data_IF_264516330093
#
_entry.id   IF_264516330093
#
_cell.length_a   1.000
_cell.length_b   1.000
_cell.length_c   1.000
_cell.angle_alpha   90.00
_cell.angle_beta   90.00
_cell.angle_gamma   90.00
#
_symmetry.space_group_name_H-M   'P 1'
#
loop_
_entity.id
_entity.type
_entity.pdbx_description
1 polymer ?
#
# COMPACT_ATOMS: atom_id res chain seq x y z
N UNK A 1 -10.90 48.59 65.87
CA UNK A 1 -10.53 49.38 64.40
C UNK A 1 -10.03 47.86 63.88
N UNK A 2 -10.75 47.51 63.07
CA UNK A 2 -10.58 45.66 62.21
C UNK A 2 -10.27 46.26 61.47
N UNK A 3 -9.57 45.78 60.27
CA UNK A 3 -8.98 45.50 59.06
C UNK A 3 -9.22 44.78 58.23
N UNK A 4 -10.16 44.89 57.37
CA UNK A 4 -9.95 43.51 56.78
C UNK A 4 -9.29 43.72 55.28
N UNK A 5 -8.80 42.36 55.28
CA UNK A 5 -7.58 42.17 54.09
C UNK A 5 -8.63 41.41 53.50
N UNK A 6 -8.80 42.17 51.75
CA UNK A 6 -9.68 41.54 51.04
C UNK A 6 -8.57 41.12 49.97
N UNK A 7 -8.15 39.15 49.81
CA UNK A 7 -7.81 38.76 49.08
C UNK A 7 -8.23 38.77 47.67
N UNK A 8 -7.59 39.28 46.63
CA UNK A 8 -8.17 39.41 45.39
C UNK A 8 -7.48 38.11 44.58
N UNK A 9 -8.14 37.16 45.05
CA UNK A 9 -7.63 36.00 43.58
C UNK A 9 -7.92 36.35 42.24
N UNK A 10 -6.51 36.56 41.51
CA UNK A 10 -6.14 36.61 39.95
C UNK A 10 -6.65 34.98 39.85
N UNK A 11 -7.41 34.96 39.16
CA UNK A 11 -7.40 33.71 37.96
C UNK A 11 -7.07 34.34 36.56
N UNK A 12 -6.24 33.91 36.21
CA UNK A 12 -5.24 34.13 35.41
C UNK A 12 -5.96 32.57 34.50
N UNK A 13 -6.97 33.25 33.32
CA UNK A 13 -7.34 32.52 31.95
C UNK A 13 -6.56 32.12 31.19
N UNK A 14 -5.82 31.41 31.58
CA UNK A 14 -4.73 30.85 30.24
C UNK A 14 -5.66 30.38 28.76
N UNK A 15 -5.88 31.64 28.33
CA UNK A 15 -6.07 31.45 27.06
C UNK A 15 -5.99 30.18 26.19
N UNK A 16 -6.48 29.14 26.43
CA UNK A 16 -5.70 27.36 25.26
C UNK A 16 -6.08 28.07 23.93
N UNK A 17 -4.94 27.95 23.57
CA UNK A 17 -4.57 28.28 22.16
C UNK A 17 -4.94 27.34 21.16
N UNK A 18 -5.77 27.58 20.43
CA UNK A 18 -6.83 26.42 19.55
C UNK A 18 -5.48 25.58 18.66
N UNK A 19 -5.03 24.35 18.86
CA UNK A 19 -3.78 23.85 18.22
C UNK A 19 -3.65 23.54 16.63
N UNK A 20 -2.70 24.14 15.90
CA UNK A 20 -2.54 24.27 14.67
C UNK A 20 -2.41 22.26 14.15
N UNK A 21 -2.90 22.72 13.14
CA UNK A 21 -3.45 21.48 12.47
C UNK A 21 -1.86 20.36 12.47
N UNK A 22 -0.52 20.80 12.36
CA UNK A 22 0.83 20.74 12.37
C UNK A 22 0.91 20.38 14.09
N UNK A 23 0.56 20.72 15.26
CA UNK A 23 0.13 20.73 16.09
C UNK A 23 -0.74 19.45 16.51
N UNK A 24 -1.85 18.80 16.11
CA UNK A 24 -2.39 17.57 16.53
C UNK A 24 -2.46 16.57 15.57
N UNK A 25 -1.38 16.77 14.16
CA UNK A 25 -0.79 15.75 14.09
C UNK A 25 0.03 15.19 14.79
N UNK A 26 0.72 16.13 15.67
CA UNK A 26 2.18 15.46 15.91
C UNK A 26 2.03 15.57 17.38
N UNK A 27 0.87 15.42 18.29
CA UNK A 27 0.42 15.95 19.60
C UNK A 27 0.75 14.72 20.31
N UNK A 28 1.68 14.14 21.46
CA UNK A 28 1.66 13.33 21.73
C UNK A 28 1.70 13.45 23.72
N UNK A 29 0.53 14.18 24.30
CA UNK A 29 0.18 14.07 25.86
C UNK A 29 -0.29 13.19 26.01
N UNK A 30 -0.51 12.87 27.08
CA UNK A 30 -1.00 11.58 27.54
C UNK A 30 -2.54 11.79 27.57
N UNK A 31 -3.06 13.13 27.23
CA UNK A 31 -4.59 13.30 26.76
C UNK A 31 -4.53 13.05 25.41
N UNK A 32 -3.88 12.88 24.00
CA UNK A 32 -3.97 12.57 22.83
C UNK A 32 -5.14 11.89 22.73
N UNK A 33 -5.65 11.00 22.86
CA UNK A 33 -6.82 10.43 22.28
C UNK A 33 -7.95 10.96 22.66
N UNK A 34 -8.41 11.81 24.04
CA UNK A 34 -8.97 12.74 24.34
C UNK A 34 -9.32 14.16 23.11
N UNK A 35 -8.24 14.50 23.26
CA UNK A 35 -7.57 15.91 22.19
C UNK A 35 -8.45 15.17 20.62
N UNK A 36 -8.10 14.19 20.27
CA UNK A 36 -8.44 13.70 18.96
C UNK A 36 -10.11 13.55 18.67
N UNK A 37 -10.57 12.82 20.07
CA UNK A 37 -11.92 12.72 19.88
C UNK A 37 -12.51 13.86 20.07
N UNK A 38 -12.45 15.00 21.05
CA UNK A 38 -12.85 15.95 21.40
C UNK A 38 -12.90 17.00 19.72
N UNK A 39 -12.06 16.92 18.96
CA UNK A 39 -11.72 17.96 17.87
C UNK A 39 -12.60 16.97 16.79
N UNK A 40 -12.34 15.44 17.01
CA UNK A 40 -13.10 15.01 15.44
C UNK A 40 -14.48 14.85 15.40
N UNK A 41 -15.19 14.84 16.86
CA UNK A 41 -16.59 15.06 17.33
C UNK A 41 -17.17 16.47 16.30
N UNK A 42 -16.21 17.75 16.18
CA UNK A 42 -16.71 18.42 15.94
C UNK A 42 -16.39 18.91 14.46
N UNK A 43 -15.60 17.84 14.24
CA UNK A 43 -15.18 17.42 12.59
C UNK A 43 -16.25 16.69 11.78
N UNK A 44 -16.39 15.85 12.80
CA UNK A 44 -17.75 14.53 12.57
C UNK A 44 -17.45 13.84 10.60
N UNK A 45 -16.38 14.26 10.29
CA UNK A 45 -15.96 13.61 9.05
C UNK A 45 -14.73 13.05 8.98
N UNK A 46 -14.39 12.40 7.74
CA UNK A 46 -12.99 12.15 7.30
C UNK A 46 -13.50 11.87 5.91
N UNK A 47 -12.50 12.16 4.76
CA UNK A 47 -11.82 11.75 3.40
C UNK A 47 -11.29 11.41 3.13
N UNK A 48 -11.36 9.83 2.99
CA UNK A 48 -10.18 8.90 2.24
C UNK A 48 -10.80 8.80 1.04
N UNK A 49 -9.03 8.86 0.19
CA UNK A 49 -9.30 7.97 -0.79
C UNK A 49 -8.17 7.05 -0.90
N UNK A 50 -8.43 5.92 -1.92
CA UNK A 50 -7.84 4.97 -1.57
C UNK A 50 -7.54 3.88 -2.64
N UNK A 51 -6.58 2.55 -2.78
CA UNK A 51 -6.17 1.63 -3.70
C UNK A 51 -7.07 0.26 -2.90
N UNK A 52 -7.84 0.52 -1.89
CA UNK A 52 -7.87 -1.38 -1.71
C UNK A 52 -9.34 -1.42 -1.84
N UNK A 53 -9.62 -2.50 -1.89
CA UNK A 53 -10.67 -3.20 -3.08
C UNK A 53 -11.73 -3.31 -1.67
N UNK A 54 -12.73 -2.34 -2.72
CA UNK A 54 -14.18 -2.18 -1.10
C UNK A 54 -14.58 -2.69 -0.77
N UNK A 55 -15.46 -3.67 -1.42
CA UNK A 55 -15.75 -5.03 -0.68
C UNK A 55 -14.89 -6.06 -0.08
N UNK A 56 -13.89 -6.41 -0.39
CA UNK A 56 -12.51 -7.16 0.62
C UNK A 56 -11.89 -6.32 1.60
N UNK A 57 -11.91 -5.09 1.64
CA UNK A 57 -11.21 -4.31 2.48
C UNK A 57 -11.45 -3.12 3.18
N UNK A 58 -11.74 -2.30 2.10
CA UNK A 58 -12.41 -0.83 2.14
C UNK A 58 -13.67 -0.31 3.31
N UNK A 59 -14.61 -1.04 2.75
CA UNK A 59 -16.21 -1.05 3.58
C UNK A 59 -15.94 -1.83 4.63
N UNK A 60 -15.42 -2.78 4.65
CA UNK A 60 -15.03 -3.46 6.53
C UNK A 60 -14.54 -2.56 7.36
N UNK A 61 -13.52 -2.04 7.06
CA UNK A 61 -12.35 -1.15 7.23
C UNK A 61 -13.27 0.10 7.96
N UNK A 62 -13.63 1.01 7.07
CA UNK A 62 -14.59 2.35 7.17
C UNK A 62 -15.54 1.90 8.29
N UNK A 63 -16.68 0.98 7.87
CA UNK A 63 -17.82 0.55 8.62
C UNK A 63 -17.34 0.09 10.40
N UNK A 64 -16.37 -0.69 10.43
CA UNK A 64 -15.49 -0.62 12.07
C UNK A 64 -15.23 0.33 12.53
N UNK A 65 -14.59 1.17 11.85
CA UNK A 65 -14.14 2.90 11.91
C UNK A 65 -15.31 3.68 13.09
N UNK A 66 -16.42 3.41 11.82
CA UNK A 66 -17.87 4.37 12.40
C UNK A 66 -18.24 3.76 13.13
N UNK A 67 -18.09 2.33 13.63
CA UNK A 67 -18.90 1.55 14.80
C UNK A 67 -18.39 2.35 16.43
N UNK A 68 -16.72 2.02 15.77
CA UNK A 68 -15.91 2.89 17.32
C UNK A 68 -15.99 3.91 17.47
N UNK A 69 -16.03 4.96 16.25
CA UNK A 69 -16.49 5.90 16.49
C UNK A 69 -17.40 7.14 16.09
N UNK A 70 -19.04 6.56 16.27
CA UNK A 70 -20.05 6.94 15.70
C UNK A 70 -20.28 8.66 15.17
N UNK A 71 -19.31 9.22 15.92
CA UNK A 71 -19.74 10.46 15.73
C UNK A 71 -19.02 11.50 14.30
N UNK A 72 -18.12 10.04 13.67
CA UNK A 72 -17.36 10.33 12.50
C UNK A 72 -18.10 9.71 11.34
N UNK A 73 -18.47 10.60 10.10
CA UNK A 73 -18.73 10.11 8.86
C UNK A 73 -17.80 9.73 8.18
N UNK A 74 -17.30 8.69 7.33
CA UNK A 74 -16.25 8.29 6.45
C UNK A 74 -17.18 8.30 5.28
N UNK A 75 -16.40 9.17 4.34
CA UNK A 75 -16.59 9.22 3.09
C UNK A 75 -14.72 8.90 2.79
N UNK A 76 -15.11 7.54 1.60
CA UNK A 76 -14.03 7.59 0.34
C UNK A 76 -14.12 7.45 -0.94
N UNK A 77 -13.38 7.89 -1.58
CA UNK A 77 -12.92 7.69 -2.90
C UNK A 77 -12.12 6.30 -3.85
N UNK A 78 -12.76 5.50 -4.19
CA UNK A 78 -11.16 4.72 -5.13
C UNK A 78 -11.06 4.53 -6.59
N UNK A 79 -9.61 4.37 -5.74
CA UNK A 79 -9.26 4.37 -7.53
C UNK A 79 -8.08 3.36 -7.24
N UNK A 80 -7.29 3.30 -7.85
CA UNK A 80 -6.04 2.45 -8.49
C UNK A 80 -4.97 3.84 -7.93
N UNK A 81 -3.66 3.51 -7.75
CA UNK A 81 -2.86 4.63 -7.22
C UNK A 81 -2.63 5.79 -8.49
N UNK A 82 -2.76 5.27 -9.47
CA UNK A 82 -2.53 6.29 -10.35
C UNK A 82 -4.14 7.06 -10.43
N UNK A 83 -4.79 6.93 -10.60
CA UNK A 83 -6.36 7.68 -10.17
C UNK A 83 -6.38 8.28 -9.20
N UNK A 84 -6.26 8.36 -8.20
CA UNK A 84 -5.72 8.32 -6.96
C UNK A 84 -5.32 9.61 -7.21
N UNK A 85 -3.65 9.22 -7.56
CA UNK A 85 -2.50 10.79 -8.08
C UNK A 85 -3.24 11.50 -8.72
N UNK A 86 -3.90 10.99 -10.08
CA UNK A 86 -4.53 12.02 -11.15
C UNK A 86 -5.52 13.12 -10.33
N UNK A 87 -6.61 12.07 -9.89
CA UNK A 87 -7.52 13.24 -9.15
C UNK A 87 -6.90 14.28 -7.76
N UNK A 88 -5.84 13.70 -7.06
CA UNK A 88 -5.13 14.49 -6.04
C UNK A 88 -4.49 15.21 -6.45
N UNK A 89 -3.88 15.60 -7.61
CA UNK A 89 -3.07 16.50 -8.47
C UNK A 89 -4.45 17.56 -8.87
N UNK A 90 -5.12 17.14 -9.68
CA UNK A 90 -6.00 18.18 -10.09
C UNK A 90 -6.90 18.57 -8.95
N UNK A 91 -7.57 17.93 -7.81
CA UNK A 91 -7.78 18.89 -6.75
C UNK A 91 -7.02 20.10 -5.67
N UNK A 92 -5.74 19.60 -6.16
CA UNK A 92 -4.87 20.07 -5.22
C UNK A 92 -4.71 21.55 -6.67
N UNK A 93 -4.53 21.35 -7.87
CA UNK A 93 -4.33 22.14 -9.08
C UNK A 93 -5.45 23.37 -8.92
N UNK A 94 -6.58 22.92 -8.79
CA UNK A 94 -7.30 23.53 -8.42
C UNK A 94 -8.02 24.48 -7.21
N UNK A 95 -6.88 23.94 -6.05
CA UNK A 95 -7.22 24.62 -4.98
C UNK A 95 -8.80 24.09 -4.19
N UNK A 96 -8.80 23.05 -4.48
CA UNK A 96 -10.09 21.82 -3.87
C UNK A 96 -10.12 20.89 -3.54
N UNK A 97 -8.96 20.59 -2.85
CA UNK A 97 -8.47 19.39 -2.06
C UNK A 97 -9.81 18.96 -1.09
N UNK A 98 -10.09 17.60 -1.53
CA UNK A 98 -11.49 17.18 -0.52
C UNK A 98 -10.48 16.03 0.68
N UNK A 99 -9.65 15.64 -0.02
CA UNK A 99 -9.37 14.13 1.08
C UNK A 99 -8.29 14.52 2.16
N UNK A 100 -8.44 13.90 2.92
CA UNK A 100 -7.84 14.27 4.23
C UNK A 100 -6.75 13.62 4.50
N UNK A 101 -6.98 11.98 4.12
CA UNK A 101 -5.75 10.95 3.95
C UNK A 101 -5.93 10.01 2.28
N UNK A 102 -5.22 9.88 2.42
CA UNK A 102 -4.12 8.94 1.06
C UNK A 102 -3.82 7.67 1.06
N UNK A 103 -4.11 6.46 0.47
CA UNK A 103 -3.30 5.25 0.67
C UNK A 103 -3.30 4.57 -0.30
N UNK A 104 -2.48 3.86 -0.58
CA UNK A 104 -2.30 3.24 -1.71
C UNK A 104 -0.77 3.32 -1.90
N UNK A 105 -0.07 2.27 -2.77
CA UNK A 105 1.08 1.80 -3.60
C UNK A 105 1.58 2.76 -4.24
N UNK A 106 2.93 3.17 -3.75
CA UNK A 106 4.16 3.74 -4.30
C UNK A 106 3.88 5.49 -4.18
N UNK A 107 2.67 5.76 -3.52
CA UNK A 107 2.58 7.13 -3.33
C UNK A 107 3.41 7.67 -2.77
N UNK A 108 4.30 7.80 -2.04
CA UNK A 108 5.42 8.55 -1.39
C UNK A 108 6.00 9.42 -2.18
N UNK A 109 6.84 8.71 -3.18
CA UNK A 109 7.48 9.04 -4.57
C UNK A 109 6.80 9.80 -5.42
N UNK A 110 5.40 9.19 -5.59
CA UNK A 110 4.61 9.79 -6.62
C UNK A 110 3.49 11.15 -6.14
N UNK A 111 3.74 11.42 -4.91
CA UNK A 111 2.67 12.92 -4.31
C UNK A 111 3.57 13.92 -4.63
N UNK A 112 5.10 13.52 -4.67
CA UNK A 112 5.74 14.80 -4.51
C UNK A 112 6.60 15.34 -3.06
N UNK A 113 6.64 13.98 -2.06
CA UNK A 113 6.79 14.27 -0.64
C UNK A 113 6.36 15.25 -0.50
N UNK A 114 6.96 15.96 1.02
CA UNK A 114 6.64 17.07 1.98
C UNK A 114 5.80 18.05 0.88
N UNK A 115 5.54 18.28 0.10
CA UNK A 115 5.12 19.70 -0.31
C UNK A 115 3.69 19.34 0.00
N UNK A 116 3.05 18.25 -0.29
CA UNK A 116 1.56 17.83 -0.43
C UNK A 116 1.06 17.13 0.93
N UNK A 117 2.68 16.86 1.89
CA UNK A 117 2.02 15.98 2.85
C UNK A 117 2.50 15.80 4.02
N UNK A 118 1.91 15.90 5.37
CA UNK A 118 2.03 16.22 6.55
C UNK A 118 2.65 15.25 7.51
N UNK A 119 3.77 15.09 8.11
CA UNK A 119 4.67 14.74 9.34
C UNK A 119 3.39 14.47 10.02
N UNK A 120 3.58 13.19 10.68
CA UNK A 120 2.54 12.88 11.55
C UNK A 120 3.24 11.72 12.49
N UNK A 121 2.26 11.91 13.78
CA UNK A 121 2.77 10.98 15.02
C UNK A 121 1.55 9.82 15.18
N UNK A 122 1.78 8.61 15.70
CA UNK A 122 1.26 7.58 16.06
C UNK A 122 1.54 6.74 16.93
N UNK A 123 1.83 6.45 18.38
CA UNK A 123 1.71 6.08 19.70
C UNK A 123 2.39 4.52 18.81
N UNK A 124 1.62 4.08 17.81
CA UNK A 124 1.70 2.33 17.25
C UNK A 124 3.37 2.81 16.60
N UNK A 125 3.91 3.47 16.14
CA UNK A 125 5.00 4.02 15.40
C UNK A 125 6.03 2.90 16.06
N UNK A 126 6.13 2.56 17.48
CA UNK A 126 6.88 2.53 18.59
C UNK A 126 7.14 0.83 17.97
N UNK A 127 5.63 -0.45 17.57
CA UNK A 127 5.92 -1.65 16.87
C UNK A 127 6.36 -2.05 15.38
N UNK A 128 6.87 -0.49 14.88
CA UNK A 128 6.68 -0.86 13.45
C UNK A 128 8.38 -0.79 13.45
N UNK A 129 8.81 -1.50 12.26
CA UNK A 129 10.50 -1.13 11.74
C UNK A 129 10.62 0.22 11.17
N UNK A 130 12.12 0.31 11.03
CA UNK A 130 12.37 1.85 10.37
C UNK A 130 12.12 2.16 9.05
N UNK A 131 11.65 0.68 8.20
CA UNK A 131 11.29 0.45 6.84
C UNK A 131 9.83 0.94 6.60
N UNK A 132 9.14 0.61 7.67
CA UNK A 132 7.69 0.56 7.62
C UNK A 132 7.02 2.30 7.47
N UNK A 133 8.02 3.14 8.22
CA UNK A 133 8.33 4.14 8.34
C UNK A 133 8.63 5.64 7.56
N UNK A 134 8.27 6.57 6.90
CA UNK A 134 9.37 7.59 6.44
C UNK A 134 10.03 7.55 7.33
N UNK A 135 11.03 8.19 7.03
CA UNK A 135 12.55 9.04 8.01
C UNK A 135 12.01 10.34 8.55
N UNK A 136 11.15 10.86 7.87
CA UNK A 136 10.39 12.13 8.24
C UNK A 136 8.84 12.02 8.37
N UNK A 137 8.53 10.86 8.84
CA UNK A 137 6.92 10.51 9.23
C UNK A 137 6.18 11.27 8.39
N UNK A 138 6.38 11.29 6.75
CA UNK A 138 4.89 12.06 6.21
C UNK A 138 4.09 10.26 5.94
N UNK A 139 4.69 9.02 5.62
CA UNK A 139 3.95 7.82 5.71
C UNK A 139 4.61 6.93 6.29
N UNK A 140 3.24 6.25 6.43
CA UNK A 140 3.65 4.99 7.10
C UNK A 140 2.61 3.43 6.86
N UNK A 141 3.61 2.28 6.85
CA UNK A 141 3.12 0.89 6.07
C UNK A 141 1.89 0.64 6.38
N UNK A 142 0.89 0.31 5.80
CA UNK A 142 -0.38 -0.26 6.27
C UNK A 142 -1.01 -1.89 6.04
N UNK A 143 0.04 -2.43 5.01
CA UNK A 143 -0.15 -3.21 4.82
C UNK A 143 1.38 -3.84 3.65
N UNK A 144 1.75 -4.99 3.18
CA UNK A 144 2.39 -5.64 2.86
C UNK A 144 2.29 -6.30 1.06
N UNK A 145 2.74 -6.05 0.06
CA UNK A 145 2.41 -7.27 -0.96
C UNK A 145 4.04 -7.26 -1.62
N UNK A 146 3.92 -9.32 -1.76
CA UNK A 146 5.00 -9.78 -2.24
C UNK A 146 4.56 -10.10 -3.41
N UNK A 147 5.53 -9.87 -4.68
CA UNK A 147 5.02 -10.50 -6.09
C UNK A 147 5.60 -11.51 -6.29
N UNK A 148 5.43 -11.97 -7.32
CA UNK A 148 5.59 -13.36 -7.82
C UNK A 148 5.12 -13.97 -9.09
N UNK A 149 5.43 -15.11 -9.12
CA UNK A 149 4.16 -15.29 -10.23
C UNK A 149 2.94 -16.42 -9.98
N UNK A 150 1.91 -16.46 -10.71
CA UNK A 150 0.94 -17.16 -10.72
C UNK A 150 0.52 -18.08 -11.82
N UNK A 151 0.24 -19.29 -11.49
CA UNK A 151 0.23 -20.41 -12.68
C UNK A 151 -1.61 -20.73 -12.79
N UNK A 152 -1.69 -21.87 -13.74
CA UNK A 152 -3.16 -22.22 -13.66
C UNK A 152 -2.45 -23.83 -13.64
N UNK A 153 -3.13 -24.32 -12.68
CA UNK A 153 -2.56 -26.06 -12.07
C UNK A 153 -3.43 -26.75 -12.88
N UNK A 154 -4.39 -26.63 -13.74
CA UNK A 154 -4.80 -27.38 -14.49
C UNK A 154 -3.79 -28.04 -15.96
N UNK A 155 -3.10 -26.97 -15.99
CA UNK A 155 -1.90 -26.83 -17.64
C UNK A 155 -0.44 -26.37 -16.84
N UNK A 156 -0.36 -27.00 -15.46
CA UNK A 156 0.82 -26.76 -14.88
C UNK A 156 1.03 -27.80 -13.79
N UNK A 157 1.68 -28.82 -14.24
CA UNK A 157 1.96 -29.36 -12.67
C UNK A 157 3.29 -28.79 -11.86
N UNK A 158 2.66 -28.55 -10.91
CA UNK A 158 3.87 -27.81 -9.68
C UNK A 158 5.67 -27.84 -9.86
N UNK A 159 5.82 -29.69 -10.24
CA UNK A 159 7.26 -29.42 -10.29
C UNK A 159 7.82 -29.11 -11.60
N UNK A 160 6.63 -28.92 -12.70
CA UNK A 160 7.13 -28.10 -13.66
C UNK A 160 6.92 -26.33 -14.10
N UNK A 161 6.19 -25.84 -12.93
CA UNK A 161 6.42 -25.02 -13.09
C UNK A 161 7.60 -23.99 -12.91
N UNK A 162 7.85 -22.75 -13.47
CA UNK A 162 9.15 -21.70 -13.73
C UNK A 162 9.76 -21.91 -12.01
N UNK A 163 10.67 -21.68 -11.72
CA UNK A 163 11.22 -21.93 -10.41
C UNK A 163 11.86 -20.24 -10.46
N UNK A 164 12.22 -19.73 -11.61
CA UNK A 164 13.20 -18.68 -11.39
C UNK A 164 13.29 -17.94 -12.83
N UNK A 165 13.35 -16.53 -13.14
CA UNK A 165 13.37 -16.20 -13.87
C UNK A 165 13.74 -16.61 -15.56
N UNK A 166 15.02 -17.40 -15.16
CA UNK A 166 15.48 -18.05 -16.62
C UNK A 166 14.66 -18.82 -16.83
N UNK A 167 13.80 -19.50 -16.23
CA UNK A 167 13.20 -20.77 -16.67
C UNK A 167 11.61 -19.85 -17.24
N UNK A 168 11.62 -18.55 -17.50
CA UNK A 168 10.54 -18.33 -18.24
C UNK A 168 10.75 -18.00 -19.68
N UNK A 169 12.22 -18.58 -20.11
CA UNK A 169 12.69 -18.53 -21.38
C UNK A 169 12.40 -19.40 -21.60
N UNK A 170 12.14 -20.51 -20.88
CA UNK A 170 11.76 -21.87 -22.01
C UNK A 170 10.85 -21.66 -23.35
N UNK A 171 11.22 -22.02 -24.35
CA UNK A 171 9.65 -22.13 -25.43
C UNK A 171 8.80 -22.63 -25.06
N UNK A 172 8.46 -23.63 -24.64
CA UNK A 172 7.21 -24.26 -23.80
C UNK A 172 6.25 -23.04 -23.34
N UNK A 173 6.92 -21.88 -22.87
CA UNK A 173 5.78 -20.88 -22.68
C UNK A 173 5.64 -19.69 -23.32
N UNK A 174 6.00 -19.97 -24.34
CA UNK A 174 6.08 -18.86 -26.00
C UNK A 174 4.71 -18.91 -25.84
N UNK A 175 4.14 -17.32 -26.21
CA UNK A 175 2.63 -17.00 -26.60
C UNK A 175 1.51 -17.49 -25.07
N UNK A 176 2.28 -18.14 -23.65
CA UNK A 176 1.24 -18.07 -22.70
C UNK A 176 1.21 -17.59 -21.46
N UNK A 177 2.37 -16.12 -21.59
CA UNK A 177 2.36 -15.69 -20.19
C UNK A 177 1.72 -14.37 -20.57
N UNK A 178 1.52 -13.32 -19.62
CA UNK A 178 0.91 -12.33 -19.33
C UNK A 178 1.36 -11.84 -18.31
N UNK A 179 1.10 -10.13 -18.62
CA UNK A 179 1.50 -9.39 -17.25
C UNK A 179 0.66 -8.10 -17.07
N UNK A 180 0.22 -7.50 -16.17
CA UNK A 180 -0.46 -6.41 -16.16
C UNK A 180 1.05 -5.08 -16.79
N UNK A 181 0.46 -4.13 -17.34
CA UNK A 181 1.06 -3.17 -17.97
C UNK A 181 0.32 -1.78 -17.34
N UNK A 182 0.92 -1.63 -16.47
CA UNK A 182 0.29 -0.18 -15.77
C UNK A 182 1.31 0.70 -14.97
N UNK A 183 1.12 1.75 -14.36
CA UNK A 183 2.13 2.75 -13.75
C UNK A 183 2.07 2.66 -12.38
N UNK A 184 0.81 1.42 -12.26
CA UNK A 184 0.94 0.90 -10.88
C UNK A 184 1.99 -0.22 -10.62
N UNK A 185 2.78 -0.25 -9.74
CA UNK A 185 4.30 -0.86 -9.41
C UNK A 185 3.71 -2.53 -8.98
N UNK A 186 3.65 -3.15 -10.29
CA UNK A 186 3.46 -4.57 -10.19
C UNK A 186 3.38 -4.64 -12.07
N UNK A 187 3.42 -6.45 -12.44
CA UNK A 187 3.57 -7.02 -13.72
C UNK A 187 4.94 -6.23 -14.27
N UNK A 188 4.94 -5.80 -15.40
CA UNK A 188 5.78 -5.80 -16.13
C UNK A 188 6.88 -4.72 -15.37
N UNK A 189 6.79 -3.58 -15.19
CA UNK A 189 7.16 -2.57 -13.88
C UNK A 189 8.24 -2.86 -12.87
N UNK A 190 7.34 -3.66 -12.65
CA UNK A 190 7.98 -4.60 -11.05
C UNK A 190 9.13 -5.05 -11.26
N UNK A 191 9.03 -6.15 -12.12
CA UNK A 191 9.62 -7.19 -12.83
C UNK A 191 10.59 -6.24 -13.36
N UNK A 192 10.90 -5.69 -14.27
CA UNK A 192 11.99 -4.65 -14.30
C UNK A 192 12.74 -4.32 -13.68
N UNK A 193 12.03 -3.49 -12.67
CA UNK A 193 12.44 -3.04 -11.36
C UNK A 193 13.41 -3.80 -10.66
N UNK A 194 12.99 -5.10 -10.27
CA UNK A 194 13.60 -5.88 -9.27
C UNK A 194 15.18 -6.40 -10.25
N UNK A 195 14.65 -6.66 -11.30
CA UNK A 195 15.69 -7.00 -12.05
C UNK A 195 16.85 -6.13 -12.06
N UNK A 196 16.69 -4.73 -12.46
CA UNK A 196 17.34 -3.68 -12.45
C UNK A 196 18.28 -3.62 -11.13
N UNK A 197 17.61 -3.48 -9.97
CA UNK A 197 18.35 -3.60 -8.61
C UNK A 197 19.21 -4.65 -8.34
N UNK A 198 18.61 -5.70 -8.99
CA UNK A 198 19.80 -6.61 -8.91
C UNK A 198 20.85 -7.59 -9.43
N UNK A 199 20.52 -7.19 -10.56
CA UNK A 199 21.40 -7.53 -11.76
C UNK A 199 22.21 -6.75 -12.19
N UNK A 200 21.42 -5.45 -12.19
CA UNK A 200 22.06 -4.16 -13.02
C UNK A 200 21.52 -4.08 -14.56
N UNK A 201 22.02 -2.84 -14.32
CA UNK A 201 21.29 -2.60 -16.18
C UNK A 201 21.82 -3.92 -17.68
N UNK A 202 22.86 -4.10 -17.68
CA UNK A 202 23.49 -4.85 -18.75
C UNK A 202 22.56 -5.73 -18.49
N UNK A 203 22.61 -6.81 -17.27
CA UNK A 203 22.17 -8.30 -17.49
C UNK A 203 20.73 -8.09 -17.70
N UNK A 204 19.92 -7.08 -17.21
CA UNK A 204 18.52 -6.92 -17.17
C UNK A 204 18.12 -6.44 -18.70
N UNK A 205 18.73 -5.29 -19.32
CA UNK A 205 18.35 -5.18 -20.46
C UNK A 205 18.43 -6.68 -22.08
N UNK A 206 19.77 -7.55 -21.43
CA UNK A 206 19.34 -8.53 -22.44
C UNK A 206 18.48 -9.70 -21.98
N UNK A 207 18.08 -9.72 -20.52
CA UNK A 207 16.89 -10.27 -20.30
C UNK A 207 15.85 -10.05 -20.83
N UNK A 208 15.35 -8.51 -20.93
CA UNK A 208 14.30 -8.24 -21.20
C UNK A 208 14.01 -8.64 -22.62
N UNK A 209 15.24 -8.56 -23.47
CA UNK A 209 15.16 -8.59 -24.84
C UNK A 209 14.75 -10.10 -25.42
N UNK A 210 15.24 -11.25 -24.50
CA UNK A 210 15.04 -12.40 -24.81
C UNK A 210 13.43 -12.67 -23.93
N UNK A 211 12.83 -12.15 -23.03
CA UNK A 211 11.63 -12.41 -22.85
C UNK A 211 10.54 -11.81 -23.51
N UNK A 212 10.75 -10.56 -24.63
CA UNK A 212 9.98 -10.30 -25.26
C UNK A 212 9.55 -11.22 -26.35
N UNK A 213 11.12 -12.13 -26.71
CA UNK A 213 10.33 -12.71 -28.06
C UNK A 213 9.66 -14.28 -27.31
N UNK A 214 9.51 -13.93 -26.36
CA UNK A 214 8.39 -15.00 -25.51
C UNK A 214 6.68 -14.53 -26.14
N UNK A 215 6.50 -13.76 -26.58
CA UNK A 215 5.45 -13.41 -26.93
C UNK A 215 4.60 -13.12 -25.72
N UNK A 216 5.03 -12.63 -24.50
CA UNK A 216 4.45 -12.15 -23.34
C UNK A 216 3.27 -10.92 -24.00
N UNK A 217 2.18 -11.41 -22.92
CA UNK A 217 1.12 -10.50 -23.27
C UNK A 217 0.92 -9.25 -22.42
N UNK A 218 0.82 -7.77 -23.18
CA UNK A 218 0.99 -6.84 -22.17
C UNK A 218 -0.76 -6.30 -21.81
N UNK A 219 -1.38 -7.00 -20.66
CA UNK A 219 -2.49 -6.14 -20.15
C UNK A 219 -3.11 -4.91 -19.49
N UNK A 220 -3.69 -4.39 -19.82
CA UNK A 220 -4.14 -3.00 -19.63
C UNK A 220 -5.55 -3.07 -18.49
N UNK A 221 -5.44 -4.25 -18.09
CA UNK A 221 -6.36 -4.28 -16.83
C UNK A 221 -5.70 -4.27 -15.24
N UNK A 222 -6.22 -4.90 -14.24
CA UNK A 222 -5.39 -4.56 -12.89
C UNK A 222 -5.00 -5.93 -12.78
N UNK A 223 -3.66 -5.72 -11.96
CA UNK A 223 -3.13 -7.16 -11.72
C UNK A 223 -4.23 -8.32 -10.89
N UNK A 224 -5.26 -8.35 -10.42
CA UNK A 224 -6.05 -9.33 -10.10
C UNK A 224 -6.58 -9.80 -11.25
N UNK A 225 -7.53 -8.96 -12.48
CA UNK A 225 -8.05 -9.49 -13.47
C UNK A 225 -6.56 -10.15 -14.40
N UNK A 226 -5.37 -10.11 -14.19
CA UNK A 226 -4.72 -11.00 -14.93
C UNK A 226 -4.79 -12.42 -14.23
N UNK A 227 -4.77 -12.39 -12.66
CA UNK A 227 -5.09 -13.72 -12.03
C UNK A 227 -5.87 -14.13 -12.73
N UNK A 228 -7.33 -13.76 -13.14
CA UNK A 228 -8.70 -14.31 -13.20
C UNK A 228 -8.26 -14.76 -14.93
N UNK A 229 -7.54 -14.11 -15.65
CA UNK A 229 -7.47 -14.58 -17.03
C UNK A 229 -6.85 -15.74 -16.84
N UNK A 230 -5.67 -15.85 -15.79
CA UNK A 230 -4.50 -17.25 -15.59
C UNK A 230 -5.51 -17.83 -15.02
N UNK A 231 -6.59 -17.99 -14.46
CA UNK A 231 -7.56 -19.01 -13.49
C UNK A 231 -8.54 -19.54 -15.04
N UNK A 232 -8.96 -18.69 -15.50
CA UNK A 232 -9.95 -19.29 -16.90
C UNK A 232 -9.11 -19.78 -17.78
N UNK A 233 -7.93 -19.68 -18.05
CA UNK A 233 -7.27 -20.47 -18.84
C UNK A 233 -6.78 -19.68 -20.18
N UNK A 234 -6.75 -18.61 -20.33
CA UNK A 234 -6.53 -17.97 -21.67
C UNK A 234 -4.82 -17.73 -21.58
N UNK A 235 -4.31 -17.30 -19.97
CA UNK A 235 -2.70 -17.52 -20.16
C UNK A 235 -3.07 -18.68 -18.98
N UNK A 236 -1.83 -19.05 -19.52
CA UNK A 236 -0.65 -20.41 -18.18
C UNK A 236 -0.12 -19.90 -17.14
N UNK A 237 0.28 -18.67 -17.39
CA UNK A 237 1.26 -17.96 -16.34
C UNK A 237 0.79 -16.23 -16.80
N UNK A 238 0.88 -15.81 -15.03
CA UNK A 238 0.67 -14.81 -14.93
C UNK A 238 2.08 -13.56 -14.49
N UNK A 239 3.24 -12.92 -14.89
CA UNK A 239 4.32 -12.42 -14.29
C UNK A 239 4.06 -11.50 -13.59
N UNK A 240 4.73 -11.11 -12.61
CA UNK A 240 4.58 -9.93 -11.66
C UNK A 240 3.37 -9.65 -11.16
N UNK A 241 2.96 -10.49 -10.62
CA UNK A 241 1.72 -10.80 -10.07
C UNK A 241 1.70 -10.77 -8.35
N UNK A 242 0.45 -10.29 -7.60
CA UNK A 242 0.62 -10.00 -6.31
C UNK A 242 0.35 -11.99 -5.84
N UNK A 243 1.23 -12.21 -5.03
CA UNK A 243 1.03 -13.67 -4.67
C UNK A 243 0.24 -13.82 -3.97
N UNK A 244 -0.48 -13.13 -3.12
CA UNK A 244 -1.83 -13.96 -2.77
C UNK A 244 -2.61 -14.02 -3.12
N UNK A 245 -2.95 -13.34 -4.50
CA UNK A 245 -4.09 -13.59 -5.26
C UNK A 245 -4.40 -14.96 -5.83
N UNK A 246 -3.46 -16.05 -6.36
CA UNK A 246 -3.68 -17.17 -6.59
C UNK A 246 -4.14 -18.08 -5.47
N UNK A 247 -3.54 -17.95 -4.34
CA UNK A 247 -3.86 -18.25 -3.37
C UNK A 247 -5.26 -18.58 -2.71
N UNK A 248 -5.44 -17.00 -2.37
CA UNK A 248 -7.02 -16.54 -2.32
C UNK A 248 -7.96 -17.12 -3.12
N UNK A 249 -7.61 -17.18 -4.39
CA UNK A 249 -8.52 -17.95 -5.41
C UNK A 249 -8.08 -19.49 -5.39
N UNK A 250 -7.36 -19.92 -5.22
CA UNK A 250 -7.31 -21.65 -4.88
C UNK A 250 -7.98 -21.97 -3.78
N UNK A 251 -7.80 -21.48 -2.52
CA UNK A 251 -8.45 -20.98 -1.55
C UNK A 251 -10.03 -21.66 -1.49
N UNK A 252 -11.00 -20.72 -2.49
CA UNK A 252 -12.19 -20.54 -3.65
C UNK A 252 -12.78 -21.99 -4.34
N UNK A 253 -11.19 -22.89 -4.50
CA UNK A 253 -11.54 -24.11 -5.46
C UNK A 253 -10.79 -23.36 -7.02
N UNK A 254 -10.61 -22.16 -7.13
CA UNK A 254 -9.50 -22.05 -8.82
C UNK A 254 -8.72 -22.89 -8.92
N UNK A 255 -8.11 -23.13 -10.43
CA UNK A 255 -7.12 -23.87 -10.42
C UNK A 255 -6.03 -23.08 -10.69
N UNK A 256 -5.26 -22.19 -9.18
CA UNK A 256 -4.26 -21.53 -9.45
C UNK A 256 -3.23 -22.04 -7.91
N UNK A 257 -2.43 -21.20 -8.69
CA UNK A 257 -0.88 -21.46 -7.27
C UNK A 257 -0.05 -20.51 -7.62
N UNK A 258 1.21 -20.31 -6.47
CA UNK A 258 1.98 -19.62 -7.04
C UNK A 258 3.38 -19.51 -6.82
N UNK A 259 4.50 -19.23 -7.32
CA UNK A 259 5.65 -19.16 -7.05
C UNK A 259 6.26 -17.69 -6.70
N UNK A 260 7.08 -17.45 -6.00
CA UNK A 260 8.41 -16.80 -5.64
C UNK A 260 9.53 -16.84 -6.37
N UNK A 261 10.07 -15.67 -6.55
CA UNK A 261 11.48 -15.85 -7.28
C UNK A 261 12.52 -15.26 -6.31
N UNK A 262 13.83 -15.53 -6.16
CA UNK A 262 14.54 -15.15 -5.28
C UNK A 262 15.21 -13.88 -6.25
N UNK A 263 15.59 -12.37 -5.97
CA UNK A 263 14.82 -12.24 -4.66
C UNK A 263 13.32 -12.13 -4.41
N UNK A 264 12.15 -11.86 -3.42
CA UNK A 264 11.19 -11.46 -3.10
C UNK A 264 10.85 -9.93 -3.78
N UNK A 265 10.47 -9.63 -4.97
CA UNK A 265 9.77 -8.13 -4.89
C UNK A 265 8.64 -7.79 -3.78
N UNK A 266 8.95 -7.11 -2.41
CA UNK A 266 8.39 -6.59 -1.49
C UNK A 266 8.03 -5.12 -1.47
N UNK A 267 6.91 -5.44 -1.34
CA UNK A 267 6.17 -3.44 -1.27
C UNK A 267 5.44 -3.31 -0.15
N UNK A 268 4.57 -2.41 -0.10
CA UNK A 268 4.07 -1.27 1.27
C UNK A 268 3.00 -0.83 0.44
N UNK A 269 2.15 -1.00 0.63
CA UNK A 269 0.66 0.17 0.65
C UNK A 269 1.42 1.24 1.93
N UNK A 270 0.82 2.21 1.70
CA UNK A 270 1.19 3.44 2.82
C UNK A 270 0.17 4.11 2.93
N UNK A 271 -0.13 4.98 4.20
CA UNK A 271 -1.40 5.75 4.37
C UNK A 271 -0.43 7.37 4.61
N UNK A 272 -0.88 8.40 4.01
CA UNK A 272 -0.65 9.90 3.77
C UNK A 272 -1.72 11.09 4.58
N UNK A 273 -1.17 11.91 5.38
CA UNK A 273 -1.79 12.44 5.49
C UNK A 273 -1.63 13.92 5.11
N UNK A 274 -2.95 14.84 4.37
CA UNK A 274 -2.86 15.50 3.05
C UNK A 274 -2.34 17.23 3.88
N UNK A 275 -1.60 17.95 3.17
CA UNK A 275 -1.67 19.11 3.98
C UNK A 275 -2.64 19.88 2.83
N UNK A 276 -3.65 20.39 4.31
CA UNK A 276 -4.60 21.03 4.15
C UNK A 276 -5.99 20.36 4.24
N UNK A 277 -5.59 19.11 4.75
CA UNK A 277 -7.13 18.31 5.58
C UNK A 277 -7.41 19.16 6.06
N UNK A 278 -8.96 19.20 6.39
CA UNK A 278 -10.03 19.91 7.08
C UNK A 278 -10.27 19.53 8.17
N UNK A 279 -10.47 17.91 8.17
CA UNK A 279 -10.46 17.10 9.67
C UNK A 279 -9.32 16.33 9.87
N UNK A 280 -8.21 17.21 11.29
CA UNK A 280 -7.15 16.83 11.12
C UNK A 280 -7.00 15.63 12.09
N UNK A 281 -8.18 16.12 13.39
CA UNK A 281 -8.43 15.00 14.25
C UNK A 281 -8.87 13.76 13.86
N UNK A 282 -9.74 13.44 13.06
CA UNK A 282 -10.80 12.56 12.61
C UNK A 282 -9.70 11.70 11.77
N UNK A 283 -8.54 12.25 10.86
CA UNK A 283 -7.80 11.67 10.12
C UNK A 283 -6.97 11.16 10.91
N UNK A 284 -6.18 11.69 12.46
CA UNK A 284 -5.34 11.06 12.87
C UNK A 284 -6.50 9.99 13.95
N UNK A 285 -7.46 10.00 14.24
CA UNK A 285 -7.82 8.77 14.54
C UNK A 285 -8.20 7.58 13.79
N UNK A 286 -7.98 8.02 12.35
CA UNK A 286 -8.42 6.59 11.27
C UNK A 286 -7.29 6.57 10.81
N UNK A 287 -6.01 7.09 10.99
CA UNK A 287 -4.20 6.26 11.04
C UNK A 287 -4.21 5.21 11.99
N UNK A 288 -4.27 5.83 13.45
CA UNK A 288 -4.45 5.22 14.75
C UNK A 288 -5.76 4.04 14.55
N UNK A 289 -6.83 3.84 14.16
CA UNK A 289 -7.02 2.76 13.90
C UNK A 289 -6.98 1.70 12.95
N UNK A 290 -6.51 2.17 11.22
CA UNK A 290 -5.64 1.50 10.47
C UNK A 290 -4.47 0.58 10.56
N UNK A 291 -3.91 0.92 11.69
CA UNK A 291 -2.90 0.50 12.51
C UNK A 291 -2.64 -0.43 13.70
N UNK A 292 -3.76 -0.70 14.34
CA UNK A 292 -4.64 -1.23 15.33
C UNK A 292 -4.75 -2.74 15.30
N UNK A 293 -4.43 -3.21 16.01
CA UNK A 293 -4.27 -4.64 16.09
C UNK A 293 -5.72 -5.04 15.56
N UNK A 294 -6.96 -4.24 15.84
CA UNK A 294 -8.10 -4.68 15.22
C UNK A 294 -8.17 -4.41 13.71
N UNK A 295 -7.90 -3.43 13.54
CA UNK A 295 -8.11 -3.27 12.03
C UNK A 295 -7.30 -4.11 11.21
N UNK A 296 -5.61 -4.37 11.60
CA UNK A 296 -4.71 -5.55 11.26
C UNK A 296 -4.81 -6.53 10.82
N UNK A 297 -6.37 -7.22 12.26
CA UNK A 297 -6.55 -8.51 11.49
C UNK A 297 -7.81 -8.44 10.74
N UNK A 298 -8.46 -7.45 10.72
CA UNK A 298 -9.21 -7.20 9.45
C UNK A 298 -8.42 -7.35 8.10
N UNK A 299 -7.28 -6.73 7.89
CA UNK A 299 -6.41 -6.74 6.98
C UNK A 299 -5.75 -8.29 6.38
N UNK A 300 -5.52 -9.02 7.43
CA UNK A 300 -5.18 -10.23 7.63
C UNK A 300 -6.57 -11.12 6.68
N UNK A 301 -8.09 -11.34 7.74
CA UNK A 301 -9.13 -11.50 7.03
C UNK A 301 -9.26 -11.55 5.91
N UNK A 302 -9.06 -10.19 4.97
CA UNK A 302 -8.82 -9.62 3.70
C UNK A 302 -8.13 -10.58 2.95
N UNK A 303 -6.50 -11.15 3.66
CA UNK A 303 -6.04 -12.06 2.70
C UNK A 303 -4.60 -11.05 2.02
N UNK A 304 -4.37 -9.69 2.85
CA UNK A 304 -3.42 -8.98 3.00
C UNK A 304 -2.51 -9.59 4.07
N UNK A 305 -1.29 -8.82 3.84
CA UNK A 305 -0.33 -9.10 5.38
C UNK A 305 -0.08 -7.71 6.00
N UNK A 306 -0.41 -7.91 7.00
CA UNK A 306 -0.54 -7.08 7.53
C UNK A 306 1.23 -6.13 7.92
N UNK A 307 0.80 -4.69 8.39
CA UNK A 307 2.01 -3.97 8.76
C UNK A 307 2.12 -4.22 10.22
N UNK A 308 1.08 -4.34 10.70
CA UNK A 308 1.74 -4.50 12.45
C UNK A 308 1.93 -5.78 12.81
N UNK A 309 2.77 -5.84 13.28
CA UNK A 309 4.53 -7.41 13.69
C UNK A 309 3.67 -7.82 14.51
N UNK A 310 2.32 -7.69 15.38
CA UNK A 310 1.32 -8.61 16.34
C UNK A 310 0.32 -9.04 15.97
N UNK A 311 0.41 -9.01 14.59
CA UNK A 311 -0.98 -9.69 13.42
C UNK A 311 -0.13 -10.65 12.53
N UNK A 312 -0.27 -11.66 12.83
CA UNK A 312 0.25 -12.63 12.08
C UNK A 312 -0.43 -12.50 10.32
N UNK A 313 0.26 -12.69 9.11
CA UNK A 313 -0.50 -12.98 8.34
C UNK A 313 -1.12 -14.53 8.05
N UNK A 314 -2.58 -14.31 7.27
CA UNK A 314 -3.59 -15.69 7.20
C UNK A 314 -3.25 -16.85 6.82
N UNK A 315 -3.27 -18.20 8.05
CA UNK A 315 -2.49 -18.94 7.65
C UNK A 315 -2.09 -20.13 6.02
N UNK A 316 -2.85 -19.49 5.22
CA UNK A 316 -2.59 -20.08 4.15
C UNK A 316 -1.44 -19.29 3.41
N UNK A 317 -1.04 -18.20 4.01
CA UNK A 317 0.07 -17.10 3.03
C UNK A 317 0.75 -17.06 4.14
N UNK A 318 0.88 -18.03 4.66
CA UNK A 318 2.19 -17.71 5.92
C UNK A 318 3.82 -18.48 5.03
N UNK A 319 3.26 -19.11 4.13
CA UNK A 319 4.46 -19.72 3.19
C UNK A 319 5.44 -18.90 2.26
N UNK A 320 4.52 -17.62 2.05
CA UNK A 320 5.08 -17.05 1.10
C UNK A 320 5.09 -15.62 1.57
N UNK A 321 5.53 -14.84 3.26
CA UNK A 321 6.21 -14.55 3.77
C UNK A 321 8.08 -14.95 3.23
N UNK A 322 8.57 -13.91 3.11
CA UNK A 322 9.92 -13.65 2.85
C UNK A 322 10.66 -15.14 3.81
N UNK A 323 10.45 -14.62 4.98
CA UNK A 323 11.14 -14.88 6.08
C UNK A 323 10.61 -16.31 6.26
N UNK A 324 9.44 -16.75 5.87
CA UNK A 324 9.56 -18.43 5.91
C UNK A 324 9.25 -19.29 4.86
N UNK A 325 9.64 -18.58 3.42
CA UNK A 325 10.09 -18.71 2.24
C UNK A 325 11.45 -19.36 1.95
N UNK A 326 12.24 -18.82 3.00
CA UNK A 326 13.68 -18.95 3.20
C UNK A 326 14.10 -18.49 1.65
N UNK A 327 13.84 -17.33 1.40
CA UNK A 327 13.71 -16.53 0.18
C UNK A 327 14.27 -15.40 0.35
N UNK A 328 15.38 -14.28 0.51
CA UNK A 328 15.24 -12.92 1.26
C UNK A 328 14.41 -11.80 0.17
N UNK A 329 14.01 -11.36 1.18
CA UNK A 329 12.74 -9.70 0.16
C UNK A 329 13.73 -8.53 -0.23
N UNK A 330 13.21 -8.44 -1.73
CA UNK A 330 13.74 -7.08 -2.15
C UNK A 330 12.72 -5.94 -1.91
N UNK A 331 12.90 -5.14 -0.71
CA UNK A 331 11.85 -4.08 -0.26
C UNK A 331 12.25 -2.97 -1.50
N UNK A 332 11.38 -2.64 -2.70
CA UNK A 332 11.12 -1.68 -3.28
C UNK A 332 10.46 -0.42 -2.54
N UNK A 333 11.54 0.01 -2.06
CA UNK A 333 11.37 1.28 -1.17
C UNK A 333 10.65 2.44 -2.30
N UNK A 334 10.17 3.42 -2.30
CA UNK A 334 9.74 4.83 -2.54
C UNK A 334 11.07 5.33 -3.87
N UNK A 335 11.77 5.52 -2.72
CA UNK A 335 13.14 6.21 -3.79
C UNK A 335 13.48 5.24 -4.34
N UNK A 336 13.54 3.57 -4.11
CA UNK A 336 14.27 2.48 -5.20
C UNK A 336 13.60 2.84 -6.61
N UNK A 337 11.75 2.93 -6.18
CA UNK A 337 10.91 3.27 -7.65
C UNK A 337 11.55 4.00 -8.21
N UNK A 338 11.15 5.40 -7.21
CA UNK A 338 11.11 6.88 -8.10
C UNK A 338 12.95 6.85 -8.88
N UNK A 339 14.02 5.98 -8.68
CA UNK A 339 15.11 6.38 -9.32
C UNK A 339 14.90 5.04 -10.55
N UNK A 340 14.78 3.93 -9.99
CA UNK A 340 14.55 3.05 -11.06
C UNK A 340 13.58 2.60 -12.15
N UNK A 341 12.65 3.27 -12.18
CA UNK A 341 11.27 3.56 -12.86
C UNK A 341 11.66 3.73 -14.04
N UNK A 342 12.17 5.03 -14.37
CA UNK A 342 12.28 5.71 -15.68
C UNK A 342 12.81 4.68 -16.68
N UNK A 343 13.94 3.79 -16.04
CA UNK A 343 14.50 3.38 -16.55
C UNK A 343 14.11 1.54 -17.09
N UNK A 344 13.47 1.81 -16.01
CA UNK A 344 12.49 0.46 -16.76
C UNK A 344 11.08 0.88 -17.57
N UNK A 345 10.79 2.22 -17.62
CA UNK A 345 9.83 1.86 -18.83
C UNK A 345 10.94 2.19 -20.03
N UNK A 346 12.21 2.89 -20.01
CA UNK A 346 12.70 2.86 -21.28
C UNK A 346 13.09 1.37 -21.68
N UNK A 347 13.76 0.40 -20.72
CA UNK A 347 13.20 -0.86 -20.99
C UNK A 347 12.44 -1.96 -21.62
N UNK A 348 11.32 -1.37 -21.10
CA UNK A 348 10.33 -1.88 -21.35
C UNK A 348 9.59 -1.66 -22.62
N UNK A 349 9.71 0.59 -22.89
CA UNK A 349 9.55 0.81 -24.11
C UNK A 349 10.64 0.30 -25.68
N UNK A 350 11.47 -0.09 -25.28
CA UNK A 350 12.86 -0.29 -26.14
C UNK A 350 12.01 -1.79 -26.74
N UNK A 351 11.91 -2.91 -25.95
CA UNK A 351 11.44 -3.91 -26.34
C UNK A 351 10.14 -5.07 -26.76
N UNK A 352 8.96 -4.26 -25.87
CA UNK A 352 7.75 -4.20 -25.77
C UNK A 352 7.35 -3.23 -26.98
N UNK A 353 7.18 -2.79 -27.93
CA UNK A 353 6.80 -1.99 -29.27
C UNK A 353 5.06 -2.71 -29.92
#
# INVERSE_FOLDING_TARGET
MLSAVAVAAVFCFSSAHALTTEEILNYKGPDRQKVLEDGALKEGTVVIYSGMIVNQLLRPLTEAFERKYPFIKVRYWRGDSNQVLVKLHAEIKANALVADVVEGSGMPGSIGGSKIVLPFYSPLFEALSKEEIASDRTWVATRFRYIGLGYNTKFIAKDEAPKNYNDLLDPKWKGKMAWHVGSDASGALVTITTLLATWGEQKTDTYIAKIAKQDITPLSVSNRQVVDQVILGEYRIGVGISAHHPIISAGLGAPSATVLFDPIPSMSDSIQVLKGTKHPHAAMLFVDFILSTEAQRMVQAAGYFPSNPNVDPAPSLKMIVPRNAGIPALMLTSELLEELTPKSVELYKRHFR
#
